data_IF_780148010590
#
_entry.id   IF_780148010590
#
_cell.length_a   1.000
_cell.length_b   1.000
_cell.length_c   1.000
_cell.angle_alpha   90.00
_cell.angle_beta   90.00
_cell.angle_gamma   90.00
#
_symmetry.space_group_name_H-M   'P 1'
#
loop_
_entity.id
_entity.type
_entity.pdbx_description
1 polymer ?
#
# COMPACT_ATOMS: atom_id res chain seq x y z
N UNK A 1 0.03 5.98 -30.35
CA UNK A 1 0.38 5.38 -29.23
C UNK A 1 1.39 7.21 -28.92
N UNK A 2 -0.11 8.03 -28.00
CA UNK A 2 0.63 9.32 -27.82
C UNK A 2 1.02 9.48 -26.82
N UNK A 3 2.52 9.90 -26.69
CA UNK A 3 3.60 9.93 -25.63
C UNK A 3 2.71 10.78 -24.29
N UNK A 4 2.35 10.33 -23.56
CA UNK A 4 1.63 10.88 -21.78
C UNK A 4 2.57 11.95 -21.61
N UNK A 5 2.72 13.11 -22.09
CA UNK A 5 3.20 14.07 -21.11
C UNK A 5 3.63 13.94 -19.75
N UNK A 6 5.25 14.33 -19.53
CA UNK A 6 5.37 13.73 -18.46
C UNK A 6 4.59 14.31 -17.02
N UNK A 7 4.05 15.70 -16.97
CA UNK A 7 2.77 15.76 -15.96
C UNK A 7 1.61 14.94 -16.04
N UNK A 8 1.57 14.23 -17.22
CA UNK A 8 0.21 13.29 -17.21
C UNK A 8 0.63 11.91 -16.68
N UNK A 9 1.87 11.77 -16.76
CA UNK A 9 2.52 10.71 -15.66
C UNK A 9 2.74 10.25 -14.47
N UNK A 10 2.82 11.96 -13.99
CA UNK A 10 2.60 12.16 -12.32
C UNK A 10 1.49 11.63 -12.37
N UNK A 11 0.81 12.97 -12.96
CA UNK A 11 -1.11 12.61 -12.49
C UNK A 11 -1.72 11.09 -12.53
N UNK A 12 -1.33 10.58 -13.51
CA UNK A 12 -1.55 9.12 -13.06
C UNK A 12 -1.19 8.31 -12.41
N UNK A 13 0.05 8.03 -12.31
CA UNK A 13 0.74 7.66 -10.74
C UNK A 13 0.15 7.84 -9.27
N UNK A 14 0.08 9.56 -9.32
CA UNK A 14 -0.85 9.45 -8.47
C UNK A 14 -2.54 9.05 -7.98
N UNK A 15 -3.12 9.20 -9.21
CA UNK A 15 -4.30 8.55 -9.11
C UNK A 15 -4.24 7.03 -8.81
N UNK A 16 -3.40 6.58 -9.11
CA UNK A 16 -3.12 4.65 -8.98
C UNK A 16 -2.72 4.61 -7.45
N UNK A 17 -1.75 5.07 -6.89
CA UNK A 17 -1.89 4.82 -5.51
C UNK A 17 -2.74 5.46 -4.84
N UNK A 18 -3.21 6.47 -5.12
CA UNK A 18 -5.00 7.06 -4.51
C UNK A 18 -6.01 5.75 -4.14
N UNK A 19 -6.25 5.22 -5.56
CA UNK A 19 -6.96 3.53 -5.46
C UNK A 19 -6.55 2.97 -4.56
N UNK A 20 -5.01 2.73 -5.39
CA UNK A 20 -4.23 1.23 -3.62
C UNK A 20 -4.89 1.67 -2.33
N UNK A 21 -4.16 2.54 -2.08
CA UNK A 21 -4.18 2.94 -0.87
C UNK A 21 -5.79 2.58 -0.57
N UNK A 22 -6.89 3.64 -1.10
CA UNK A 22 -8.28 3.55 -0.71
C UNK A 22 -8.50 2.03 -0.56
N UNK A 23 -8.49 1.37 -1.75
CA UNK A 23 -9.05 -0.54 -1.83
C UNK A 23 -7.92 -1.17 -0.15
N UNK A 24 -6.57 -0.49 -0.11
CA UNK A 24 -6.19 -1.12 1.18
C UNK A 24 -6.42 -0.85 2.65
N UNK A 25 -7.48 0.46 2.34
CA UNK A 25 -7.64 1.29 3.54
C UNK A 25 -9.23 0.91 4.20
N UNK A 26 -9.73 0.10 3.19
CA UNK A 26 -11.09 -0.28 3.81
C UNK A 26 -11.20 -2.21 3.67
N UNK A 27 -12.23 -2.44 4.72
CA UNK A 27 -11.71 -3.62 4.46
C UNK A 27 -13.77 -4.13 3.66
N UNK A 28 -13.59 -5.71 3.52
CA UNK A 28 -15.00 -5.94 2.81
C UNK A 28 -16.31 -5.14 2.91
N UNK A 29 -16.20 -4.81 4.27
CA UNK A 29 -17.52 -4.46 4.82
C UNK A 29 -17.61 -3.02 4.49
N UNK A 30 -16.99 -2.44 4.32
CA UNK A 30 -16.01 -0.84 4.24
C UNK A 30 -15.74 -0.05 5.34
N UNK A 31 -15.37 -0.91 6.25
CA UNK A 31 -14.68 -0.29 7.95
C UNK A 31 -13.33 0.06 7.42
N UNK A 32 -13.03 1.37 7.47
CA UNK A 32 -11.44 1.79 7.73
C UNK A 32 -10.52 0.60 8.58
N UNK A 33 -9.10 0.68 7.79
CA UNK A 33 -8.13 -0.44 8.15
C UNK A 33 -6.62 0.34 8.19
N UNK A 34 -7.05 1.93 7.66
CA UNK A 34 -6.07 3.01 7.10
C UNK A 34 -4.75 2.93 7.84
N UNK A 35 -4.52 2.31 9.08
CA UNK A 35 -3.57 2.00 9.98
C UNK A 35 -2.80 0.88 9.86
N UNK A 36 -2.31 0.32 9.63
CA UNK A 36 -1.47 -1.26 10.17
C UNK A 36 -0.25 -1.73 10.98
N UNK A 37 -0.26 -2.62 11.94
CA UNK A 37 0.45 -2.83 12.93
C UNK A 37 0.74 -4.38 12.29
N UNK A 38 1.91 -4.66 12.99
CA UNK A 38 2.65 -5.90 12.98
C UNK A 38 2.98 -6.44 14.11
N UNK A 39 2.79 -7.56 14.47
CA UNK A 39 2.83 -8.42 15.58
C UNK A 39 3.90 -9.86 15.81
N UNK A 40 4.60 -9.79 16.39
CA UNK A 40 5.25 -11.04 16.19
C UNK A 40 4.81 -12.28 16.70
N UNK A 41 5.20 -13.34 16.72
CA UNK A 41 4.39 -14.83 17.58
C UNK A 41 5.22 -16.07 17.24
N UNK A 42 6.01 -15.76 18.83
CA UNK A 42 6.74 -17.20 18.83
C UNK A 42 8.05 -16.97 18.58
N UNK A 43 8.82 -17.54 18.38
CA UNK A 43 10.55 -17.85 18.38
C UNK A 43 10.89 -17.50 17.07
N UNK A 44 10.05 -17.43 16.07
CA UNK A 44 10.58 -17.67 14.78
C UNK A 44 10.51 -16.32 13.52
N UNK A 45 10.29 -15.47 14.50
CA UNK A 45 11.04 -14.18 13.31
C UNK A 45 9.91 -13.63 12.29
N UNK A 46 8.59 -13.85 12.83
CA UNK A 46 7.82 -14.01 12.10
C UNK A 46 6.05 -13.64 12.77
N UNK A 47 5.00 -13.61 11.89
CA UNK A 47 3.93 -12.75 12.78
C UNK A 47 2.92 -12.64 11.74
N UNK A 48 2.01 -11.63 12.29
CA UNK A 48 0.73 -11.47 11.35
C UNK A 48 0.51 -9.73 11.90
N UNK A 49 -0.23 -9.22 10.48
CA UNK A 49 -0.23 -7.74 10.19
C UNK A 49 -1.75 -8.07 10.48
N UNK A 50 -2.12 -6.56 10.97
CA UNK A 50 -3.05 -6.30 11.82
C UNK A 50 -3.57 -5.00 10.89
N UNK A 51 -4.79 -4.77 11.01
CA UNK A 51 -5.25 -3.35 10.42
C UNK A 51 -6.13 -3.11 12.16
N UNK A 52 -5.44 -1.78 12.03
CA UNK A 52 -5.86 -0.89 13.90
C UNK A 52 -7.02 -1.11 13.81
N UNK A 53 -8.17 -1.27 14.94
CA UNK A 53 -9.14 -1.19 15.22
C UNK A 53 -9.17 -0.10 16.57
N UNK A 54 -9.81 0.93 16.18
CA UNK A 54 -10.40 1.78 17.37
C UNK A 54 -10.96 1.15 18.90
N UNK A 55 -11.45 0.38 18.12
CA UNK A 55 -12.62 -0.67 18.90
C UNK A 55 -12.71 -1.96 19.50
N UNK A 56 -11.54 -1.87 19.45
CA UNK A 56 -10.88 -3.95 19.70
C UNK A 56 -9.52 -4.42 19.19
N UNK A 57 -9.53 -5.79 19.40
CA UNK A 57 -8.42 -6.27 18.54
C UNK A 57 -8.05 -6.15 16.96
N UNK A 58 -7.26 -5.58 16.55
CA UNK A 58 -7.09 -5.29 15.07
C UNK A 58 -7.61 -6.61 14.52
N UNK A 59 -8.26 -6.26 12.99
CA UNK A 59 -8.74 -6.93 11.84
C UNK A 59 -7.35 -7.45 11.89
N UNK A 60 -7.27 -8.87 11.31
CA UNK A 60 -6.10 -9.75 10.37
C UNK A 60 -6.27 -8.92 8.97
N UNK A 61 -5.36 -8.80 8.22
CA UNK A 61 -5.24 -8.24 6.80
C UNK A 61 -5.01 -9.54 5.86
N UNK A 62 -4.10 -10.29 6.13
CA UNK A 62 -3.95 -11.20 5.61
C UNK A 62 -5.17 -12.43 5.81
N UNK A 63 -5.92 -12.94 4.61
CA UNK A 63 -6.96 -14.08 4.99
C UNK A 63 -6.31 -15.28 4.38
N UNK A 64 -6.71 -16.27 4.44
CA UNK A 64 -6.08 -17.80 4.02
C UNK A 64 -5.59 -18.64 5.30
N UNK A 65 -4.93 -19.75 5.09
CA UNK A 65 -4.91 -20.85 5.71
C UNK A 65 -6.24 -22.08 5.68
N UNK A 66 -5.54 -23.18 5.83
CA UNK A 66 -6.42 -24.80 6.23
C UNK A 66 -7.26 -24.71 6.88
N UNK A 67 -8.90 -24.38 6.99
CA UNK A 67 -9.95 -24.31 8.25
C UNK A 67 -9.83 -26.08 8.20
N UNK A 68 -9.62 -26.98 7.42
CA UNK A 68 -9.95 -28.39 7.51
C UNK A 68 -9.92 -29.47 9.08
N UNK A 69 -10.11 -30.13 9.15
CA UNK A 69 -10.10 -31.25 10.09
C UNK A 69 -8.11 -31.58 9.97
N UNK A 70 -8.02 -31.77 9.08
CA UNK A 70 -6.45 -31.82 8.43
C UNK A 70 -5.61 -30.63 8.33
N UNK A 71 -6.33 -29.50 8.47
CA UNK A 71 -5.08 -28.84 7.96
C UNK A 71 -5.02 -28.16 9.11
N UNK A 72 -3.00 -28.78 9.67
CA UNK A 72 -2.78 -27.66 10.47
C UNK A 72 -2.41 -26.33 10.38
N UNK A 73 -3.47 -25.66 11.48
CA UNK A 73 -3.99 -24.45 11.17
C UNK A 73 -2.89 -23.27 10.88
N UNK A 74 -2.12 -23.47 9.97
CA UNK A 74 -1.32 -22.71 9.75
C UNK A 74 -1.74 -21.46 9.02
N UNK A 75 -1.91 -20.33 9.72
CA UNK A 75 -2.48 -18.73 9.41
C UNK A 75 -1.39 -18.20 8.74
N UNK A 76 -1.77 -17.69 7.68
CA UNK A 76 -0.75 -16.97 6.74
C UNK A 76 -0.16 -16.09 7.68
N UNK A 77 1.40 -16.17 7.99
CA UNK A 77 2.51 -15.26 8.64
C UNK A 77 3.31 -14.86 7.43
N UNK A 78 4.02 -13.80 8.14
CA UNK A 78 5.03 -12.65 7.40
C UNK A 78 6.05 -12.60 7.88
N UNK A 79 7.69 -12.74 7.58
CA UNK A 79 8.67 -13.13 8.15
C UNK A 79 8.59 -11.65 8.97
N UNK A 80 9.36 -11.12 9.72
CA UNK A 80 9.11 -9.78 10.66
C UNK A 80 9.55 -8.70 10.15
N UNK A 81 10.86 -8.78 9.38
CA UNK A 81 10.92 -7.64 8.57
C UNK A 81 10.20 -7.16 7.66
N UNK A 82 9.41 -8.13 6.77
CA UNK A 82 8.53 -7.46 5.97
C UNK A 82 7.49 -7.11 6.54
N UNK A 83 6.71 -7.81 7.58
CA UNK A 83 5.64 -7.39 8.31
C UNK A 83 6.15 -5.98 8.56
N UNK A 84 7.24 -5.58 9.36
CA UNK A 84 7.19 -4.14 10.08
C UNK A 84 7.17 -3.43 8.79
N UNK A 85 7.55 -3.82 7.55
CA UNK A 85 8.04 -2.64 6.82
C UNK A 85 6.92 -2.42 6.00
N UNK A 86 5.92 -3.80 5.92
CA UNK A 86 4.98 -3.55 5.32
C UNK A 86 3.71 -2.43 6.49
N UNK A 87 3.75 -2.73 7.54
CA UNK A 87 3.33 -2.21 8.33
C UNK A 87 3.77 -0.54 8.35
N UNK A 88 4.88 0.10 8.47
CA UNK A 88 5.63 1.56 8.33
C UNK A 88 5.18 1.89 7.12
N UNK A 89 4.91 0.83 5.65
CA UNK A 89 4.09 1.29 4.61
C UNK A 89 2.87 1.23 4.28
N UNK A 90 2.14 1.20 5.55
CA UNK A 90 0.54 1.11 5.21
C UNK A 90 0.10 2.52 4.32
N UNK A 91 -1.36 1.97 4.47
CA UNK A 91 -2.25 3.03 2.93
C UNK A 91 -1.56 4.62 3.48
N UNK A 92 -1.46 5.41 4.52
CA UNK A 92 -1.12 6.46 4.94
C UNK A 92 -0.20 7.38 3.99
N UNK A 93 0.53 6.44 4.07
CA UNK A 93 1.82 6.48 2.86
C UNK A 93 1.87 6.80 1.88
N UNK A 94 0.99 5.62 1.18
CA UNK A 94 0.18 5.68 0.21
C UNK A 94 -0.08 7.17 -0.12
N UNK A 95 -1.45 7.44 0.48
CA UNK A 95 -1.86 8.69 0.14
C UNK A 95 -1.20 9.83 0.07
N UNK A 96 -0.23 9.84 1.23
CA UNK A 96 0.63 11.10 1.46
C UNK A 96 2.12 10.95 0.26
N UNK A 97 2.44 9.76 -0.54
CA UNK A 97 2.98 9.98 -1.63
C UNK A 97 1.97 10.31 -2.60
N UNK A 98 0.86 9.64 -3.18
CA UNK A 98 0.06 10.72 -4.00
C UNK A 98 -0.68 12.21 -4.15
N UNK A 99 -0.44 13.21 -2.67
CA UNK A 99 -0.75 14.04 -2.64
C UNK A 99 0.52 14.90 -2.57
N UNK A 100 2.25 14.32 -2.69
CA UNK A 100 3.63 15.14 -3.00
C UNK A 100 3.32 15.26 -4.15
N UNK A 101 3.38 14.00 -5.58
CA UNK A 101 3.13 13.90 -6.83
C UNK A 101 1.84 15.04 -7.67
N UNK A 102 0.88 15.01 -6.79
CA UNK A 102 0.13 16.25 -7.08
C UNK A 102 0.88 17.46 -6.94
N UNK A 103 1.16 17.60 -5.98
CA UNK A 103 2.24 19.15 -5.97
C UNK A 103 3.03 19.01 -7.01
N UNK A 104 3.95 18.04 -7.23
CA UNK A 104 4.74 17.81 -8.50
C UNK A 104 3.86 18.46 -9.43
N UNK A 105 2.55 18.17 -9.78
CA UNK A 105 1.93 18.59 -10.73
C UNK A 105 1.30 19.78 -11.30
N UNK A 106 1.24 20.49 -9.64
CA UNK A 106 1.14 22.02 -9.98
C UNK A 106 2.52 22.52 -9.93
N UNK A 107 2.99 22.58 -9.43
CA UNK A 107 4.51 23.01 -9.63
C UNK A 107 5.29 23.22 -11.29
N UNK A 108 4.93 21.86 -11.76
CA UNK A 108 5.49 21.77 -13.15
C UNK A 108 4.75 22.47 -14.17
N UNK A 109 3.35 22.85 -13.52
CA UNK A 109 2.76 24.30 -14.72
C UNK A 109 3.60 25.29 -14.41
N UNK A 110 4.21 25.76 -13.45
CA UNK A 110 5.25 26.97 -13.45
C UNK A 110 6.18 26.80 -13.92
N UNK A 111 7.32 26.02 -13.08
CA UNK A 111 8.54 25.34 -13.44
C UNK A 111 9.40 24.20 -14.29
N UNK A 112 8.34 23.58 -14.72
CA UNK A 112 8.66 22.31 -15.59
C UNK A 112 8.15 21.42 -14.87
N UNK A 113 8.04 20.05 -15.75
CA UNK A 113 8.42 18.85 -14.23
C UNK A 113 9.45 18.50 -13.83
N UNK A 114 9.52 18.42 -12.50
CA UNK A 114 10.15 17.77 -11.71
C UNK A 114 10.88 16.53 -12.01
N UNK A 115 12.19 16.05 -12.52
CA UNK A 115 12.59 14.68 -13.20
C UNK A 115 12.48 13.32 -12.11
N UNK A 116 12.72 14.13 -10.88
CA UNK A 116 12.65 13.16 -9.34
C UNK A 116 10.90 12.42 -9.47
N UNK A 117 10.31 12.98 -9.38
CA UNK A 117 8.91 13.53 -9.72
C UNK A 117 8.13 11.68 -10.41
N UNK A 118 8.35 12.96 -11.92
CA UNK A 118 8.82 12.22 -13.15
C UNK A 118 9.38 10.40 -12.79
N UNK A 119 10.02 10.09 -12.33
CA UNK A 119 11.22 8.85 -12.33
C UNK A 119 10.44 8.23 -11.52
N UNK A 120 9.67 8.58 -10.12
CA UNK A 120 9.13 8.05 -9.33
C UNK A 120 7.89 7.69 -9.72
N UNK A 121 7.24 8.35 -10.40
CA UNK A 121 5.68 8.05 -11.47
C UNK A 121 6.04 7.14 -12.23
N UNK A 122 7.31 6.69 -13.17
CA UNK A 122 7.55 5.71 -13.89
C UNK A 122 7.73 4.60 -13.30
N UNK A 123 8.41 4.52 -11.98
CA UNK A 123 8.13 3.54 -11.36
C UNK A 123 7.10 2.68 -11.09
N UNK A 124 6.14 3.97 -10.39
CA UNK A 124 4.74 3.53 -10.02
C UNK A 124 4.11 2.25 -11.31
N UNK A 125 3.83 3.05 -12.26
CA UNK A 125 3.48 2.73 -13.36
C UNK A 125 3.42 1.76 -14.24
N UNK A 126 5.28 1.26 -14.53
CA UNK A 126 5.74 -0.14 -14.57
C UNK A 126 5.28 -1.07 -14.24
N UNK A 127 4.97 -0.95 -12.50
CA UNK A 127 4.39 -1.98 -11.80
C UNK A 127 3.12 -2.47 -12.14
N UNK A 128 2.48 -1.39 -12.38
CA UNK A 128 1.10 -1.57 -12.84
C UNK A 128 0.97 -2.60 -14.07
N UNK A 129 1.61 -2.49 -15.43
CA UNK A 129 1.60 -2.60 -16.03
C UNK A 129 2.21 -4.80 -16.26
N UNK A 130 3.25 -4.32 -15.21
CA UNK A 130 3.84 -6.03 -14.87
C UNK A 130 2.25 -6.92 -14.20
N UNK A 131 1.10 -6.48 -13.52
CA UNK A 131 0.10 -6.99 -12.90
C UNK A 131 -1.03 -7.54 -13.97
#
# INVERSE_FOLDING_TARGET
MTGTNPTDQIRAAAELLRALATAASTDETGRPTARWYFTEHGRHDSGYLYAANPTGPGARILRGGSSGPHGRGLRPHLAARHGEYIAAMDPTVGFALAAWLDSAVEDAGQVGPDPHALAVARQILDQETER
#
